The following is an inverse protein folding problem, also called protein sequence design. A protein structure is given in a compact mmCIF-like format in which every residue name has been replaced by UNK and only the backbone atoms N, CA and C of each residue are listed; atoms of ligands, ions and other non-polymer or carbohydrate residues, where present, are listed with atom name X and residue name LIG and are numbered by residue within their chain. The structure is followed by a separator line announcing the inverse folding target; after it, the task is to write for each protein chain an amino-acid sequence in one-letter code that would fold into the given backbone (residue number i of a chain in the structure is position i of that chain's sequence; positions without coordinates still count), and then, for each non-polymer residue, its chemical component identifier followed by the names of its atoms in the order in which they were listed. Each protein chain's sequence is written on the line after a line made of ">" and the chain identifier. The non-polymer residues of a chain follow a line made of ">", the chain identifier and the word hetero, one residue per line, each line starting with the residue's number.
data_IF_167722321898
#
_entry.id   IF_167722321898
#
_cell.length_a   1.000
_cell.length_b   1.000
_cell.length_c   1.000
_cell.angle_alpha   90.00
_cell.angle_beta   90.00
_cell.angle_gamma   90.00
#
_symmetry.space_group_name_H-M   'P 1'
#
loop_
_entity.id
_entity.type
_entity.pdbx_description
1 polymer ?
#
# COMPACT_ATOMS: atom_id res chain seq x y z
N UNK A 1 17.68 6.47 9.73
CA UNK A 1 18.20 5.17 10.49
C UNK A 1 17.14 4.13 9.57
N UNK A 2 18.28 3.54 9.03
CA UNK A 2 17.99 2.51 7.95
C UNK A 2 17.33 0.72 8.84
N UNK A 3 17.21 0.61 9.78
CA UNK A 3 16.78 -0.64 10.31
C UNK A 3 15.04 -1.00 10.07
N UNK A 4 14.59 -1.66 9.50
CA UNK A 4 13.76 -2.63 9.72
C UNK A 4 13.55 -3.81 9.18
N UNK A 5 14.26 -4.41 8.27
CA UNK A 5 14.75 -5.67 7.48
C UNK A 5 16.23 -6.89 8.46
N UNK A 6 16.12 -6.56 9.51
CA UNK A 6 16.78 -7.29 10.32
C UNK A 6 15.45 -8.11 11.26
N UNK A 7 15.23 -9.49 10.38
CA UNK A 7 13.96 -10.00 11.22
C UNK A 7 14.94 -11.50 11.57
N UNK A 8 15.34 -11.16 12.85
CA UNK A 8 15.80 -12.41 13.98
C UNK A 8 16.82 -13.72 12.85
N UNK A 9 18.12 -13.33 13.60
CA UNK A 9 19.01 -14.30 13.48
C UNK A 9 18.38 -15.58 14.29
N UNK A 10 17.92 -16.81 14.16
CA UNK A 10 17.58 -17.95 14.89
C UNK A 10 19.07 -18.66 15.26
N UNK A 11 19.48 -18.55 16.54
CA UNK A 11 20.92 -19.75 16.64
C UNK A 11 20.33 -20.90 16.36
N UNK A 12 20.90 -21.73 15.72
CA UNK A 12 20.34 -23.06 15.56
C UNK A 12 21.89 -23.88 15.52
N UNK A 13 22.43 -24.73 16.37
CA UNK A 13 23.44 -25.33 16.79
C UNK A 13 23.21 -26.49 15.72
N UNK A 14 24.46 -26.81 15.10
CA UNK A 14 24.29 -28.17 14.16
C UNK A 14 25.42 -28.96 14.58
N UNK A 15 25.30 -29.95 14.94
CA UNK A 15 25.99 -31.21 14.73
C UNK A 15 26.16 -31.69 13.11
N UNK A 16 27.34 -31.73 12.72
CA UNK A 16 27.31 -32.80 11.38
C UNK A 16 26.01 -33.71 10.83
N UNK A 17 25.84 -33.02 9.76
CA UNK A 17 25.57 -33.89 8.41
C UNK A 17 25.42 -32.94 6.91
N UNK A 18 26.27 -33.48 5.47
CA UNK A 18 26.68 -32.32 4.69
C UNK A 18 25.11 -33.01 3.79
N UNK A 19 24.67 -31.92 3.41
CA UNK A 19 23.32 -31.40 2.38
C UNK A 19 23.32 -29.64 2.85
N UNK A 20 24.10 -28.93 2.48
CA UNK A 20 23.87 -27.48 2.15
C UNK A 20 23.32 -27.35 0.70
N UNK A 21 21.87 -27.74 0.65
CA UNK A 21 21.21 -26.84 -0.82
C UNK A 21 21.28 -25.13 0.07
N UNK A 22 22.27 -24.63 -1.03
CA UNK A 22 22.31 -22.92 -0.65
C UNK A 22 20.88 -22.45 -1.10
N UNK A 23 19.88 -22.50 -0.68
CA UNK A 23 18.44 -21.51 -1.69
C UNK A 23 19.06 -20.09 -1.41
N UNK A 24 19.78 -19.57 -2.48
CA UNK A 24 19.37 -18.20 -2.34
C UNK A 24 18.49 -17.70 -2.88
N UNK A 25 17.53 -17.45 -1.90
CA UNK A 25 16.75 -16.44 -0.98
C UNK A 25 16.89 -14.94 -1.85
N UNK A 26 16.74 -14.69 -2.85
CA UNK A 26 16.91 -13.34 -3.14
C UNK A 26 15.90 -12.29 -2.73
N UNK A 27 16.61 -11.38 -1.92
CA UNK A 27 16.54 -10.30 -0.82
C UNK A 27 15.75 -9.10 -2.12
N UNK A 28 14.74 -8.86 -2.36
CA UNK A 28 14.02 -8.31 -3.16
C UNK A 28 13.45 -7.28 -1.97
N UNK A 29 14.11 -6.17 -2.51
CA UNK A 29 13.86 -5.05 -1.74
C UNK A 29 13.13 -4.43 -2.70
N UNK A 30 11.71 -4.13 -2.31
CA UNK A 30 10.79 -3.27 -2.73
C UNK A 30 10.84 -2.30 -2.57
N UNK A 31 11.24 -1.35 -3.05
CA UNK A 31 11.28 0.25 -3.39
C UNK A 31 10.07 1.02 -3.49
N UNK A 32 9.95 2.03 -2.73
CA UNK A 32 8.94 2.94 -2.07
C UNK A 32 8.22 3.65 -3.78
N UNK A 33 6.59 3.38 -3.96
CA UNK A 33 6.34 4.04 -5.23
C UNK A 33 6.29 5.11 -5.13
N UNK A 34 6.97 6.24 -6.34
CA UNK A 34 6.43 7.46 -6.74
C UNK A 34 5.00 7.72 -6.41
N UNK A 35 4.70 8.52 -5.83
CA UNK A 35 3.30 8.92 -6.12
C UNK A 35 3.21 10.29 -5.93
N UNK A 36 2.08 10.99 -6.26
CA UNK A 36 1.89 12.55 -6.55
C UNK A 36 0.36 13.22 -5.30
N UNK A 37 0.93 13.68 -4.49
CA UNK A 37 -0.33 13.97 -3.52
C UNK A 37 -1.26 15.09 -4.53
N UNK A 38 -2.61 14.77 -4.44
CA UNK A 38 -3.66 15.36 -4.80
C UNK A 38 -4.87 15.73 -3.84
N UNK A 39 -4.01 16.27 -2.35
CA UNK A 39 -5.07 16.91 -1.84
C UNK A 39 -5.16 16.07 -0.22
N UNK A 40 -4.23 15.85 0.01
CA UNK A 40 -4.09 16.04 1.78
C UNK A 40 -4.21 16.77 2.83
N UNK A 41 -5.30 17.46 2.87
CA UNK A 41 -5.73 18.49 3.63
C UNK A 41 -5.61 18.38 5.14
N UNK A 42 -6.36 16.91 5.49
CA UNK A 42 -5.73 16.59 7.21
C UNK A 42 -5.06 15.94 7.50
N UNK A 43 -3.94 15.51 6.68
CA UNK A 43 -2.54 14.60 6.95
C UNK A 43 -1.33 15.21 5.96
N UNK A 44 -0.67 14.34 6.02
CA UNK A 44 0.71 14.15 5.08
C UNK A 44 0.56 12.75 5.27
N UNK A 45 1.16 12.47 3.89
CA UNK A 45 1.93 11.42 3.18
C UNK A 45 3.64 11.04 3.49
N UNK A 46 4.14 10.42 4.02
CA UNK A 46 5.49 10.47 4.08
C UNK A 46 5.59 9.06 3.42
N UNK A 47 5.40 7.95 3.29
CA UNK A 47 5.49 6.61 2.06
C UNK A 47 4.56 5.95 1.77
N UNK A 48 4.57 5.55 0.00
CA UNK A 48 3.65 4.45 -0.54
C UNK A 48 4.75 3.14 -1.18
N UNK A 49 4.02 2.15 -0.45
CA UNK A 49 4.57 0.90 -1.08
C UNK A 49 3.48 -0.05 -1.05
N UNK A 50 3.78 -0.56 -2.33
CA UNK A 50 2.91 -1.63 -3.32
C UNK A 50 3.70 -2.83 -3.35
N UNK A 51 3.07 -4.18 -2.74
CA UNK A 51 4.19 -5.25 -2.86
C UNK A 51 3.31 -6.32 -3.51
N UNK A 52 3.70 -7.22 -4.46
CA UNK A 52 4.90 -6.91 -4.96
C UNK A 52 5.07 -5.82 -6.29
N UNK A 53 5.70 -5.05 -6.39
CA UNK A 53 6.33 -3.98 -7.06
C UNK A 53 7.18 -3.52 -7.49
N UNK A 54 8.07 -4.67 -8.76
CA UNK A 54 9.79 -4.88 -8.62
C UNK A 54 10.54 -3.28 -9.31
N UNK A 55 9.70 -2.83 -10.43
CA UNK A 55 9.41 -1.78 -11.47
C UNK A 55 8.35 -0.76 -11.57
N UNK A 56 8.71 0.39 -11.85
CA UNK A 56 7.52 1.45 -11.57
C UNK A 56 7.54 2.09 -12.77
N UNK A 57 6.13 2.24 -13.28
CA UNK A 57 4.81 1.82 -12.81
C UNK A 57 4.49 0.43 -12.47
N UNK A 58 3.79 0.42 -11.21
CA UNK A 58 3.95 -1.45 -10.83
C UNK A 58 2.73 -2.08 -12.30
N UNK A 59 3.78 -2.98 -12.43
CA UNK A 59 3.09 -4.17 -13.56
C UNK A 59 2.49 -4.97 -12.40
N UNK A 60 0.72 -4.69 -12.56
CA UNK A 60 -0.11 -5.50 -11.68
C UNK A 60 -0.69 -7.27 -12.32
N UNK A 61 -0.52 -8.51 -12.14
CA UNK A 61 -1.02 -9.53 -12.83
C UNK A 61 -1.83 -9.73 -12.67
N UNK A 62 -2.85 -9.96 -13.70
CA UNK A 62 -4.21 -10.35 -13.70
C UNK A 62 -4.43 -12.10 -12.78
N UNK A 63 -5.13 -11.68 -11.80
CA UNK A 63 -5.34 -13.56 -10.99
C UNK A 63 -4.44 -13.33 -9.61
N UNK A 64 -3.84 -11.89 -9.56
CA UNK A 64 -3.01 -12.27 -8.61
C UNK A 64 -3.49 -10.72 -7.35
N UNK A 65 -2.67 -10.84 -6.03
CA UNK A 65 -3.30 -9.93 -5.18
C UNK A 65 -1.83 -9.14 -5.04
N UNK A 66 -2.61 -7.78 -4.71
CA UNK A 66 -1.02 -6.93 -4.40
C UNK A 66 -1.72 -6.32 -2.97
N UNK A 67 -0.49 -6.13 -2.58
CA UNK A 67 -0.76 -5.61 -0.81
C UNK A 67 -0.39 -3.73 -0.75
N UNK A 68 -0.80 -2.71 -0.29
CA UNK A 68 -0.70 -1.74 -0.51
C UNK A 68 -0.64 -0.88 1.03
N UNK A 69 0.55 -0.48 1.54
CA UNK A 69 0.84 0.24 2.61
C UNK A 69 1.17 1.53 2.88
N UNK A 70 0.36 2.56 3.01
CA UNK A 70 0.53 4.30 2.78
C UNK A 70 0.73 4.24 4.47
N UNK A 71 1.92 5.04 4.66
CA UNK A 71 2.69 5.28 5.67
C UNK A 71 2.06 7.30 5.63
N UNK A 72 1.47 7.55 6.70
CA UNK A 72 1.02 8.33 7.01
C UNK A 72 0.60 9.31 8.19
N UNK A 73 0.68 10.90 8.77
CA UNK A 73 1.05 11.19 9.86
C UNK A 73 -0.18 12.57 9.78
N UNK A 74 -1.68 12.19 10.50
CA UNK A 74 -2.61 13.08 10.99
C UNK A 74 -2.42 14.36 11.33
N UNK A 75 -2.59 15.00 10.86
CA UNK A 75 -2.91 16.39 11.07
C UNK A 75 -3.89 17.01 12.12
N UNK A 76 -5.17 15.83 12.21
CA UNK A 76 -6.40 16.29 12.76
C UNK A 76 -6.53 14.69 13.99
N UNK A 77 -7.42 15.14 14.67
CA UNK A 77 -8.51 13.61 15.69
C UNK A 77 -9.41 13.11 14.69
N UNK A 78 -9.75 11.65 14.66
CA UNK A 78 -10.57 11.33 13.93
C UNK A 78 -11.18 9.83 14.41
N UNK A 79 -12.76 10.19 14.39
CA UNK A 79 -13.13 8.48 15.79
C UNK A 79 -13.34 7.49 14.60
N UNK A 80 -13.67 7.86 13.23
CA UNK A 80 -13.45 6.72 11.82
C UNK A 80 -12.63 7.45 10.96
N UNK A 81 -12.14 6.64 10.19
CA UNK A 81 -11.52 6.99 8.31
C UNK A 81 -12.16 5.78 7.37
N UNK A 82 -12.99 6.60 6.20
CA UNK A 82 -12.99 5.76 5.41
C UNK A 82 -12.16 5.96 3.71
N UNK A 83 -11.70 5.04 3.62
CA UNK A 83 -11.10 4.87 2.29
C UNK A 83 -11.99 5.16 0.56
N UNK A 84 -11.83 5.65 -0.43
CA UNK A 84 -12.06 5.91 -1.34
C UNK A 84 -11.22 5.56 -2.29
N UNK A 85 -11.43 4.79 -3.59
CA UNK A 85 -9.90 4.66 -4.43
C UNK A 85 -11.45 4.61 -6.08
N UNK A 86 -10.22 5.33 -7.16
CA UNK A 86 -10.80 5.76 -8.18
C UNK A 86 -9.53 4.89 -8.95
N UNK A 87 -9.82 4.48 -9.91
CA UNK A 87 -9.14 4.09 -11.48
C UNK A 87 -9.39 5.33 -12.57
N UNK A 88 -8.23 6.24 -12.75
CA UNK A 88 -8.17 7.15 -13.44
C UNK A 88 -8.13 6.67 -15.28
N UNK A 89 -9.07 6.50 -16.20
CA UNK A 89 -8.22 5.97 -17.21
C UNK A 89 -8.82 7.13 -18.20
N UNK A 90 -7.80 7.24 -19.23
CA UNK A 90 -8.12 8.80 -20.45
C UNK A 90 -8.56 9.96 -19.95
N UNK A 91 -8.31 10.14 -18.40
CA UNK A 91 -8.52 11.15 -17.53
C UNK A 91 -10.08 11.67 -16.50
N UNK A 92 -10.68 10.08 -16.80
CA UNK A 92 -12.14 9.77 -16.16
C UNK A 92 -12.12 9.39 -14.91
N UNK A 93 -12.31 9.82 -13.87
CA UNK A 93 -12.51 8.79 -12.40
C UNK A 93 -13.21 7.96 -12.27
N UNK A 94 -12.88 6.71 -12.26
CA UNK A 94 -13.50 5.48 -12.27
C UNK A 94 -13.77 4.75 -10.97
N UNK A 95 -14.87 5.00 -10.12
CA UNK A 95 -14.98 4.06 -8.76
C UNK A 95 -14.37 2.92 -9.28
N UNK A 96 -13.82 2.56 -7.93
CA UNK A 96 -13.17 0.72 -7.99
C UNK A 96 -13.74 0.77 -6.53
N UNK A 97 -14.64 -0.29 -5.94
CA UNK A 97 -15.20 -0.65 -4.75
C UNK A 97 -14.35 -1.70 -3.95
N UNK A 98 -13.99 -1.47 -3.12
CA UNK A 98 -12.85 -2.10 -2.11
C UNK A 98 -13.45 -3.29 -1.02
N UNK A 99 -12.76 -4.47 -0.79
CA UNK A 99 -13.91 -5.18 0.35
C UNK A 99 -14.14 -4.29 1.54
N UNK A 100 -12.68 -3.48 2.57
CA UNK A 100 -12.65 -2.79 3.05
C UNK A 100 -12.37 -1.88 3.00
N UNK A 101 -13.59 -0.77 3.63
CA UNK A 101 -13.68 1.07 3.07
C UNK A 101 -13.32 1.40 4.64
N UNK A 102 -13.34 0.67 5.70
CA UNK A 102 -13.23 1.31 7.20
C UNK A 102 -11.74 1.16 7.14
N UNK A 103 -11.54 2.35 7.33
CA UNK A 103 -9.72 2.63 7.67
C UNK A 103 -9.19 1.99 9.14
N UNK A 104 -10.37 1.97 10.21
CA UNK A 104 -9.86 1.53 11.35
C UNK A 104 -10.13 0.07 11.30
N UNK A 105 -10.39 -0.83 10.27
CA UNK A 105 -10.32 -1.85 10.18
C UNK A 105 -9.20 -2.01 8.65
N UNK A 106 -8.04 -1.57 8.56
CA UNK A 106 -7.13 -1.60 7.57
C UNK A 106 -5.43 -1.10 8.12
N UNK A 107 -5.31 -1.49 9.19
CA UNK A 107 -3.90 -1.20 10.04
C UNK A 107 -4.24 -0.13 10.90
N UNK A 108 -4.91 0.43 10.56
CA UNK A 108 -5.30 2.19 11.48
C UNK A 108 -5.96 1.67 12.93
N UNK A 109 -5.11 2.01 13.89
CA UNK A 109 -5.77 2.23 15.53
C UNK A 109 -6.93 3.63 15.69
N UNK A 110 -8.02 3.41 15.60
CA UNK A 110 -8.94 4.21 16.01
C UNK A 110 -9.21 4.22 17.77
N UNK A 111 -9.30 5.62 18.03
CA UNK A 111 -9.30 7.43 17.37
C UNK A 111 -8.30 7.37 17.00
N UNK A 112 -8.19 7.85 15.71
CA UNK A 112 -6.87 8.56 14.99
C UNK A 112 -6.97 9.68 16.34
N UNK A 113 -5.48 9.86 15.89
CA UNK A 113 -5.47 11.16 17.06
C UNK A 113 -3.85 12.15 16.11
N UNK A 114 -4.45 12.99 16.40
CA UNK A 114 -3.90 14.58 16.02
C UNK A 114 -1.96 13.77 16.03
N UNK A 115 -1.06 14.35 15.29
CA UNK A 115 0.16 13.96 15.46
C UNK A 115 0.72 13.24 15.63
N UNK A 116 0.24 11.77 15.29
CA UNK A 116 0.37 10.62 14.92
C UNK A 116 0.76 10.23 13.64
N UNK A 117 1.62 9.11 13.46
CA UNK A 117 2.03 8.52 12.30
C UNK A 117 1.54 7.11 12.18
N UNK A 118 0.37 6.68 11.09
CA UNK A 118 -0.10 5.49 10.78
C UNK A 118 0.25 4.67 9.82
N UNK A 119 0.19 3.35 9.80
CA UNK A 119 0.01 2.65 8.54
C UNK A 119 -1.23 2.00 7.98
N UNK A 120 -1.92 2.52 7.07
CA UNK A 120 -2.90 2.05 6.12
C UNK A 120 -2.69 0.74 5.05
N UNK A 121 -2.67 -0.38 5.92
CA UNK A 121 -2.31 -1.73 4.89
C UNK A 121 -4.00 -2.40 4.42
N UNK A 122 -4.02 -2.15 3.14
CA UNK A 122 -5.16 -2.69 2.17
C UNK A 122 -3.97 -4.10 1.22
N UNK A 123 -5.22 -5.30 0.84
CA UNK A 123 -4.81 -6.56 -0.09
C UNK A 123 -5.89 -6.40 -1.31
N UNK A 124 -5.99 -6.33 -1.76
CA UNK A 124 -6.58 -6.40 -3.45
C UNK A 124 -6.35 -7.06 -4.69
N UNK A 125 -7.24 -8.07 -5.41
CA UNK A 125 -6.94 -8.97 -5.58
C UNK A 125 -7.34 -7.85 -7.44
N UNK A 126 -6.05 -8.36 -8.13
CA UNK A 126 -6.43 -8.10 -9.73
C UNK A 126 -7.72 -8.76 -10.13
N UNK A 127 -8.70 -8.80 -10.92
CA UNK A 127 -9.46 -9.54 -11.40
C UNK A 127 -9.09 -10.11 -12.61
N UNK A 128 -9.19 -11.33 -13.09
CA UNK A 128 -8.58 -11.95 -14.37
C UNK A 128 -9.13 -11.31 -15.42
N UNK A 129 -10.71 -11.07 -15.45
CA UNK A 129 -11.56 -9.78 -16.40
C UNK A 129 -11.10 -8.38 -16.62
N UNK A 130 -9.78 -8.06 -15.60
CA UNK A 130 -9.49 -6.54 -15.87
C UNK A 130 -8.98 -6.48 -17.59
N UNK A 131 -9.23 -5.50 -18.28
CA UNK A 131 -8.57 -5.40 -19.04
C UNK A 131 -6.98 -5.42 -18.85
N UNK A 132 -5.89 -5.59 -19.92
CA UNK A 132 -4.61 -4.96 -19.93
C UNK A 132 -4.48 -3.64 -20.29
N UNK A 133 -4.50 -2.73 -19.31
CA UNK A 133 -4.41 -1.19 -19.50
C UNK A 133 -3.18 -0.29 -18.29
N UNK A 134 -3.21 0.89 -18.89
CA UNK A 134 -2.60 1.60 -17.95
C UNK A 134 -3.72 2.98 -17.52
N UNK A 135 -3.52 3.27 -15.98
CA UNK A 135 -4.52 3.78 -15.45
C UNK A 135 -3.62 4.54 -14.45
N UNK A 136 -3.89 5.38 -13.88
CA UNK A 136 -3.63 5.95 -12.32
C UNK A 136 -4.65 5.55 -11.45
N UNK A 137 -3.86 5.19 -10.37
CA UNK A 137 -4.96 5.05 -9.20
C UNK A 137 -4.91 6.30 -8.58
N UNK A 138 -6.10 6.96 -7.99
CA UNK A 138 -6.20 7.48 -7.28
C UNK A 138 -7.13 7.12 -5.52
N UNK A 139 -5.95 7.16 -4.70
CA UNK A 139 -6.97 6.29 -2.85
C UNK A 139 -6.48 7.97 -2.02
N UNK A 140 -8.07 8.11 -1.74
CA UNK A 140 -8.03 8.65 -0.47
C UNK A 140 -8.35 7.75 0.85
N UNK A 141 -8.11 8.47 1.60
CA UNK A 141 -8.32 8.38 3.30
C UNK A 141 -9.26 9.53 4.08
N UNK A 142 -10.25 9.59 4.01
CA UNK A 142 -10.90 10.43 4.45
C UNK A 142 -11.44 9.95 6.31
N UNK A 143 -11.45 11.34 6.86
CA UNK A 143 -12.16 11.59 8.05
C UNK A 143 -13.55 11.93 8.42
N UNK A 144 -13.74 11.73 9.68
CA UNK A 144 -14.89 12.02 9.98
C UNK A 144 -15.94 12.98 9.22
N UNK A 145 -15.03 13.84 8.82
CA UNK A 145 -15.32 15.28 8.53
C UNK A 145 -15.35 15.53 6.60
N UNK A 146 -15.35 14.19 6.43
CA UNK A 146 -15.27 14.03 4.48
C UNK A 146 -13.67 14.61 4.27
N UNK A 147 -12.84 14.92 4.83
CA UNK A 147 -11.63 15.72 4.46
C UNK A 147 -10.38 14.47 4.46
N UNK A 148 -9.58 14.67 3.77
CA UNK A 148 -8.40 13.53 3.07
C UNK A 148 -7.64 13.61 4.24
N UNK A 149 -7.39 12.51 5.02
CA UNK A 149 -6.63 12.44 5.88
C UNK A 149 -4.83 12.08 4.93
N UNK A 150 -5.04 11.93 3.62
CA UNK A 150 -4.14 11.90 2.97
C UNK A 150 -5.02 11.03 1.52
N UNK A 151 -4.71 12.08 0.35
CA UNK A 151 -4.69 11.52 -1.19
C UNK A 151 -3.45 11.80 -1.96
N UNK A 152 -3.29 10.32 -2.74
CA UNK A 152 -2.09 9.98 -3.41
C UNK A 152 -2.74 9.35 -4.45
N UNK A 153 -1.97 10.16 -5.99
CA UNK A 153 -1.85 9.55 -7.52
C UNK A 153 -0.61 8.86 -8.03
N UNK A 154 -0.90 7.43 -8.15
CA UNK A 154 0.00 6.58 -8.61
C UNK A 154 -0.11 5.91 -9.88
N UNK A 155 0.65 5.79 -11.11
CA UNK A 155 0.80 5.20 -12.13
C UNK A 155 0.80 3.42 -11.83
N UNK A 156 0.00 2.73 -12.54
CA UNK A 156 -0.24 1.48 -12.67
C UNK A 156 -0.66 0.82 -14.07
N UNK A 157 -0.09 -0.19 -14.33
CA UNK A 157 -0.69 -1.38 -15.98
C UNK A 157 -0.91 -2.60 -15.02
N UNK A 158 -2.12 -2.92 -15.57
CA UNK A 158 -2.44 -4.46 -15.84
C UNK A 158 -1.96 -4.74 -16.87
N UNK A 159 -1.29 -6.08 -16.72
CA UNK A 159 -0.65 -7.22 -17.33
C UNK A 159 -1.13 -8.42 -17.10
N UNK A 160 -1.56 -9.30 -18.14
CA UNK A 160 -1.67 -11.01 -18.05
C UNK A 160 -1.13 -11.08 -17.46
#
# INVERSE_FOLDING_TARGET
>A
GIQSCQKRKRNMDVRTGFIVSLCLIGFTCAAPVKYKDCGSTSGKVAVVDVSPCNTQPCQLHKGQSYSVNVTFNSGVESQTSKAVVHGIIAGVPVPFPIPIEDGCKSGIQCPIKKQQSYHYLNSLPVKSEYPAIKLVVEWELRDDNKQDLFCIRFPVQIVS
#
